data_IF_475707564402
#
_entry.id   IF_475707564402
#
_cell.length_a   1.000
_cell.length_b   1.000
_cell.length_c   1.000
_cell.angle_alpha   90.00
_cell.angle_beta   90.00
_cell.angle_gamma   90.00
#
_symmetry.space_group_name_H-M   'P 1'
#
loop_
_entity.id
_entity.type
_entity.pdbx_description
1 polymer ?
#
# COMPACT_ATOMS: atom_id res chain seq x y z
N UNK A 1 7.50 -5.66 -4.65
CA UNK A 1 6.05 -5.41 -4.14
C UNK A 1 5.47 -5.01 -5.05
N UNK A 2 4.37 -5.17 -5.32
CA UNK A 2 2.89 -5.10 -6.11
C UNK A 2 1.87 -3.74 -5.32
N UNK A 3 1.82 -3.06 -5.66
CA UNK A 3 0.99 -1.85 -4.96
C UNK A 3 -0.70 -2.41 -4.79
N UNK A 4 -0.49 -2.85 -3.50
CA UNK A 4 -1.93 -2.65 -2.84
C UNK A 4 -3.22 -2.05 -3.14
N UNK A 5 -4.48 -2.42 -3.71
CA UNK A 5 -5.31 -1.42 -3.91
C UNK A 5 -5.64 -0.42 -3.21
N UNK A 6 -5.15 -0.07 -2.50
CA UNK A 6 -4.53 1.23 -1.51
C UNK A 6 -4.00 2.07 -2.32
N UNK A 7 -2.82 1.82 -2.83
CA UNK A 7 -2.03 2.57 -3.42
C UNK A 7 -2.20 2.98 -5.05
N UNK A 8 -3.32 1.96 -5.79
CA UNK A 8 -3.91 2.62 -6.92
C UNK A 8 -4.62 3.68 -6.92
N UNK A 9 -5.74 4.03 -5.68
CA UNK A 9 -6.32 4.68 -6.05
C UNK A 9 -5.85 6.17 -5.30
N UNK A 10 -4.15 6.27 -5.63
CA UNK A 10 -3.69 7.57 -5.20
C UNK A 10 -2.76 8.13 -5.97
N UNK A 11 -2.77 8.02 -7.56
CA UNK A 11 -2.65 8.87 -8.51
C UNK A 11 -3.24 9.00 -9.91
N UNK A 12 -3.88 10.32 -9.81
CA UNK A 12 -4.76 10.92 -11.21
C UNK A 12 -3.31 11.15 -11.84
N UNK A 13 -2.24 10.72 -12.31
CA UNK A 13 -2.15 10.90 -13.34
C UNK A 13 -2.30 11.66 -14.62
N UNK A 14 -2.62 13.20 -14.62
CA UNK A 14 -3.19 14.12 -14.88
C UNK A 14 -2.61 13.73 -16.66
N UNK A 15 -3.90 12.82 -17.50
CA UNK A 15 -3.45 12.43 -18.66
C UNK A 15 -4.51 13.36 -19.46
N UNK A 16 -4.37 13.76 -21.24
CA UNK A 16 -4.84 14.34 -21.79
C UNK A 16 -6.49 14.12 -22.06
N UNK A 17 -6.95 12.50 -21.53
CA UNK A 17 -7.95 11.97 -21.86
C UNK A 17 -8.35 11.41 -20.35
N UNK A 18 -8.90 11.45 -19.27
CA UNK A 18 -9.65 10.81 -18.02
C UNK A 18 -10.72 9.68 -18.37
N UNK A 19 -11.57 10.00 -19.46
CA UNK A 19 -12.22 8.46 -19.43
C UNK A 19 -11.76 7.28 -19.96
N UNK A 20 -10.37 7.25 -20.41
CA UNK A 20 -9.62 5.89 -20.83
C UNK A 20 -9.20 5.60 -19.38
N UNK A 21 -9.35 6.28 -18.24
CA UNK A 21 -8.81 5.20 -16.81
C UNK A 21 -10.09 4.72 -16.17
N UNK A 22 -11.20 4.80 -16.75
CA UNK A 22 -12.65 4.07 -16.20
C UNK A 22 -12.53 3.29 -16.55
N UNK A 23 -11.62 2.27 -17.88
CA UNK A 23 -12.07 1.42 -18.88
C UNK A 23 -11.16 1.04 -19.22
N UNK A 24 -11.13 -0.01 -20.19
CA UNK A 24 -10.27 -1.05 -20.60
C UNK A 24 -10.30 -0.52 -22.51
N UNK A 25 -9.17 0.72 -22.70
CA UNK A 25 -9.19 0.65 -23.67
C UNK A 25 -7.76 0.71 -24.40
N UNK A 26 -6.52 -0.24 -23.19
CA UNK A 26 -5.43 -0.79 -24.68
C UNK A 26 -4.39 0.47 -24.89
N UNK A 27 -4.74 1.22 -23.95
CA UNK A 27 -3.67 2.82 -24.30
C UNK A 27 -4.01 3.60 -25.55
N UNK A 28 -5.49 3.56 -26.09
CA UNK A 28 -6.32 4.51 -26.76
C UNK A 28 -6.66 5.93 -26.14
N UNK A 29 -5.85 6.68 -26.64
CA UNK A 29 -6.52 8.09 -26.50
C UNK A 29 -7.03 8.78 -27.58
N UNK A 30 -7.65 9.92 -27.27
CA UNK A 30 -8.09 10.98 -27.91
C UNK A 30 -7.43 11.60 -29.32
N UNK A 31 -7.30 11.23 -30.26
CA UNK A 31 -6.71 12.00 -31.37
C UNK A 31 -6.97 13.12 -31.98
N UNK A 32 -6.25 14.39 -31.91
CA UNK A 32 -6.06 15.63 -32.52
C UNK A 32 -5.64 16.05 -33.85
N UNK A 33 -6.16 16.41 -34.77
CA UNK A 33 -6.00 17.14 -36.01
C UNK A 33 -6.69 17.93 -36.97
N UNK A 34 -6.73 18.14 -38.03
CA UNK A 34 -7.57 18.96 -38.83
C UNK A 34 -8.30 18.07 -39.54
N UNK A 35 -9.33 18.59 -40.93
CA UNK A 35 -9.71 18.36 -42.06
C UNK A 35 -8.84 19.07 -43.05
N UNK A 36 -8.22 18.95 -44.14
CA UNK A 36 -7.73 19.82 -45.01
C UNK A 36 -8.65 19.38 -46.57
N UNK A 37 -9.04 20.69 -46.72
CA UNK A 37 -9.81 20.80 -48.45
C UNK A 37 -8.94 21.12 -48.81
N UNK A 38 -9.15 20.75 -50.45
CA UNK A 38 -8.43 21.01 -51.15
C UNK A 38 -8.13 22.98 -51.38
N UNK A 39 -8.72 23.76 -50.85
CA UNK A 39 -8.27 25.32 -50.66
C UNK A 39 -7.20 25.40 -49.59
N UNK A 40 -6.42 24.28 -49.07
CA UNK A 40 -5.69 23.90 -47.64
C UNK A 40 -6.32 25.36 -46.19
N UNK A 41 -7.74 25.54 -46.66
CA UNK A 41 -8.10 26.21 -45.25
C UNK A 41 -8.69 25.52 -44.78
N UNK A 42 -7.81 25.40 -43.50
CA UNK A 42 -7.50 23.67 -42.50
C UNK A 42 -8.86 23.94 -41.39
N UNK A 43 -9.71 22.87 -41.02
CA UNK A 43 -10.52 23.25 -39.79
C UNK A 43 -10.25 22.34 -38.94
N UNK A 44 -10.15 22.38 -37.15
CA UNK A 44 -9.95 21.65 -36.54
C UNK A 44 -10.76 20.33 -36.33
N UNK A 45 -10.70 19.10 -35.83
CA UNK A 45 -11.16 17.66 -35.65
C UNK A 45 -10.45 16.97 -34.80
N UNK A 46 -11.68 16.18 -33.91
CA UNK A 46 -11.30 14.88 -32.62
C UNK A 46 -12.04 13.91 -33.53
N UNK A 47 -10.64 12.84 -33.11
CA UNK A 47 -11.28 11.46 -33.27
C UNK A 47 -10.89 10.70 -32.20
N UNK A 48 -12.49 10.04 -31.43
CA UNK A 48 -12.74 10.09 -30.67
C UNK A 48 -12.50 7.89 -30.50
N UNK A 49 -12.06 7.31 -29.50
CA UNK A 49 -11.81 5.80 -29.91
C UNK A 49 -13.44 5.46 -29.55
N UNK A 50 -13.60 4.41 -30.54
CA UNK A 50 -14.96 3.57 -30.17
C UNK A 50 -14.58 2.53 -29.03
N UNK A 51 -15.79 3.02 -28.27
CA UNK A 51 -15.76 2.86 -26.63
C UNK A 51 -17.08 1.85 -26.67
N UNK A 52 -17.35 0.78 -26.44
CA UNK A 52 -18.61 0.05 -25.80
C UNK A 52 -18.90 -0.51 -24.83
N UNK A 53 -20.22 -0.19 -24.22
CA UNK A 53 -19.89 -0.96 -22.76
C UNK A 53 -20.67 -3.04 -22.67
N UNK A 54 -19.65 -3.38 -22.72
CA UNK A 54 -20.31 -5.22 -22.49
C UNK A 54 -19.54 -5.77 -21.36
N UNK A 55 -20.17 -6.55 -21.46
CA UNK A 55 -20.12 -7.72 -19.98
C UNK A 55 -19.15 -8.72 -20.33
N UNK A 56 -18.56 -8.99 -19.65
CA UNK A 56 -17.31 -10.20 -19.94
C UNK A 56 -17.09 -11.09 -19.05
N UNK A 57 -17.26 -12.29 -19.45
CA UNK A 57 -17.17 -13.32 -18.19
C UNK A 57 -15.56 -14.00 -17.77
N UNK A 58 -15.31 -13.25 -16.34
CA UNK A 58 -14.59 -13.44 -15.34
C UNK A 58 -14.80 -15.09 -15.03
N UNK A 59 -13.14 -15.58 -14.96
CA UNK A 59 -13.46 -17.14 -14.78
C UNK A 59 -12.82 -17.32 -13.17
N UNK A 60 -12.07 -16.78 -12.79
CA UNK A 60 -11.34 -16.55 -11.87
C UNK A 60 -12.19 -16.29 -10.60
N UNK A 61 -13.13 -15.04 -11.16
CA UNK A 61 -14.22 -14.53 -10.31
C UNK A 61 -15.64 -15.37 -10.18
N UNK A 62 -16.06 -16.21 -11.31
CA UNK A 62 -17.07 -16.68 -11.60
C UNK A 62 -18.57 -15.52 -12.49
N UNK A 63 -18.18 -14.10 -12.14
CA UNK A 63 -19.01 -13.58 -12.52
C UNK A 63 -18.82 -12.58 -13.70
N UNK A 64 -19.89 -12.03 -14.42
CA UNK A 64 -19.61 -10.42 -15.23
C UNK A 64 -18.98 -9.55 -15.11
N UNK A 65 -18.16 -9.10 -15.65
CA UNK A 65 -17.68 -7.82 -15.53
C UNK A 65 -18.22 -6.83 -16.52
N UNK A 66 -19.42 -5.80 -15.69
CA UNK A 66 -19.52 -4.63 -16.77
C UNK A 66 -18.71 -3.92 -16.98
N UNK A 67 -18.05 -3.95 -18.07
CA UNK A 67 -16.67 -2.50 -18.04
C UNK A 67 -17.09 -2.39 -19.90
N UNK A 68 -16.61 -0.27 -19.91
CA UNK A 68 -16.37 0.18 -21.21
C UNK A 68 -15.15 -0.23 -21.59
N UNK A 69 -15.38 -1.11 -23.37
CA UNK A 69 -14.10 -1.47 -23.59
C UNK A 69 -13.78 -0.71 -24.74
N UNK A 70 -12.23 -0.74 -25.33
CA UNK A 70 -12.38 -0.24 -26.63
C UNK A 70 -12.26 -1.29 -27.94
N UNK A 71 -12.92 -1.45 -29.32
CA UNK A 71 -12.81 -2.44 -30.23
C UNK A 71 -11.33 -3.45 -30.15
N UNK A 72 -10.46 -2.07 -29.81
CA UNK A 72 -9.30 -3.02 -30.05
C UNK A 72 -8.95 -3.60 -28.35
N UNK A 73 -9.25 -3.13 -27.56
CA UNK A 73 -9.43 -3.78 -25.99
C UNK A 73 -10.17 -5.61 -26.52
N UNK A 74 -10.96 -5.10 -26.80
CA UNK A 74 -12.27 -6.45 -27.29
C UNK A 74 -11.01 -7.65 -28.44
N UNK A 75 -11.20 -7.13 -29.10
CA UNK A 75 -9.94 -7.76 -29.98
C UNK A 75 -8.76 -8.80 -29.21
N UNK A 76 -8.15 -7.67 -28.54
CA UNK A 76 -6.90 -8.15 -27.69
C UNK A 76 -7.49 -9.33 -26.11
N UNK A 77 -8.48 -9.19 -25.75
CA UNK A 77 -9.19 -9.99 -24.83
C UNK A 77 -9.77 -10.96 -25.51
N UNK A 78 -10.37 -11.14 -26.86
CA UNK A 78 -10.50 -12.34 -27.87
C UNK A 78 -8.62 -13.04 -27.99
N UNK A 79 -7.57 -12.61 -28.51
CA UNK A 79 -6.41 -13.01 -28.42
C UNK A 79 -5.64 -13.96 -27.91
N UNK A 80 -6.15 -13.15 -26.14
CA UNK A 80 -5.44 -13.47 -24.59
C UNK A 80 -6.51 -14.77 -24.46
N UNK A 81 -7.66 -15.34 -25.00
CA UNK A 81 -8.94 -16.43 -25.04
C UNK A 81 -9.69 -16.02 -23.91
N UNK A 82 -9.73 -14.54 -23.07
CA UNK A 82 -10.51 -14.03 -22.02
C UNK A 82 -10.02 -12.84 -21.01
N UNK A 83 -10.98 -12.84 -20.42
CA UNK A 83 -10.48 -11.30 -19.75
C UNK A 83 -9.23 -11.68 -18.86
N UNK A 84 -9.76 -12.58 -18.06
CA UNK A 84 -8.73 -12.36 -16.90
C UNK A 84 -7.00 -13.09 -17.38
N UNK A 85 -6.49 -13.74 -18.18
CA UNK A 85 -6.10 -13.63 -19.07
C UNK A 85 -4.91 -12.39 -19.60
N UNK A 86 -5.92 -11.66 -20.32
CA UNK A 86 -5.64 -10.30 -21.01
C UNK A 86 -5.44 -9.29 -19.34
N UNK A 87 -5.80 -9.22 -18.59
CA UNK A 87 -5.53 -8.49 -17.39
C UNK A 87 -4.27 -8.71 -16.54
N UNK A 88 -3.47 -10.01 -16.80
CA UNK A 88 -2.95 -10.81 -16.40
C UNK A 88 -1.25 -10.28 -17.14
N UNK A 89 -1.52 -10.51 -18.60
CA UNK A 89 -0.65 -10.46 -19.45
C UNK A 89 -0.30 -9.09 -20.18
N UNK A 90 -1.26 -8.35 -20.12
CA UNK A 90 -0.98 -6.77 -20.73
C UNK A 90 -0.13 -6.09 -19.35
N UNK A 91 0.60 -5.41 -20.31
CA UNK A 91 1.58 -4.57 -19.34
C UNK A 91 0.15 -3.08 -18.70
N UNK A 92 1.29 -2.41 -17.85
CA UNK A 92 0.52 -2.06 -16.93
C UNK A 92 0.24 -0.72 -17.57
N UNK A 93 1.07 0.08 -18.28
CA UNK A 93 0.48 1.16 -18.70
C UNK A 93 -0.71 1.43 -20.13
N UNK A 94 -1.26 0.25 -20.39
CA UNK A 94 -2.26 -0.29 -21.31
C UNK A 94 -3.28 -0.29 -20.50
N UNK A 95 -3.75 -1.04 -19.83
CA UNK A 95 -4.28 -1.21 -18.46
C UNK A 95 -5.92 0.04 -18.17
N UNK A 96 -4.84 1.15 -17.74
CA UNK A 96 -4.95 2.26 -17.20
C UNK A 96 -6.19 2.02 -15.43
N UNK A 97 -6.22 2.93 -14.38
CA UNK A 97 -6.77 2.84 -13.35
C UNK A 97 -8.00 1.61 -13.08
N UNK A 98 -8.67 1.52 -13.65
CA UNK A 98 -10.16 0.23 -13.74
C UNK A 98 -9.60 -1.13 -14.16
N UNK A 99 -8.36 -0.84 -15.11
CA UNK A 99 -7.73 -2.20 -15.47
C UNK A 99 -6.94 -2.89 -14.64
N UNK A 100 -5.99 -1.35 -13.58
CA UNK A 100 -5.00 -2.25 -12.65
C UNK A 100 -5.88 -2.97 -11.62
N UNK A 101 -7.47 -2.44 -11.14
CA UNK A 101 -7.79 -2.32 -10.26
C UNK A 101 -8.48 -3.96 -10.29
N UNK A 102 -8.82 -4.37 -11.53
CA UNK A 102 -9.34 -5.51 -11.82
C UNK A 102 -8.17 -6.87 -12.00
N UNK A 103 -7.37 -6.72 -12.59
CA UNK A 103 -6.18 -7.08 -12.61
C UNK A 103 -5.59 -7.39 -10.76
N UNK A 104 -5.35 -6.58 -10.13
CA UNK A 104 -5.44 -7.23 -8.24
C UNK A 104 -6.80 -7.54 -7.87
N UNK A 105 -7.68 -7.74 -8.03
CA UNK A 105 -8.71 -8.17 -8.06
C UNK A 105 -8.76 -9.86 -8.32
N UNK A 106 -8.61 -9.71 -9.39
CA UNK A 106 -8.04 -11.19 -9.98
C UNK A 106 -7.04 -12.01 -9.58
N UNK A 107 -5.72 -11.19 -9.31
CA UNK A 107 -4.50 -11.60 -8.39
C UNK A 107 -5.13 -12.32 -7.30
N UNK A 108 -5.47 -11.71 -6.43
CA UNK A 108 -6.61 -12.40 -5.20
C UNK A 108 -7.40 -13.13 -4.65
N UNK A 109 -8.47 -13.39 -6.03
CA UNK A 109 -8.71 -14.64 -6.32
C UNK A 109 -8.45 -15.57 -6.19
N UNK A 110 -7.31 -15.96 -7.63
CA UNK A 110 -6.43 -16.68 -8.19
C UNK A 110 -5.27 -17.28 -6.80
N UNK A 111 -4.90 -16.14 -5.98
CA UNK A 111 -4.39 -16.47 -5.10
C UNK A 111 -4.92 -16.72 -3.38
N UNK A 112 -6.20 -16.91 -3.59
CA UNK A 112 -7.03 -17.59 -2.53
C UNK A 112 -7.85 -18.52 -2.99
N UNK A 113 -7.90 -18.83 -4.16
CA UNK A 113 -8.40 -20.03 -4.67
C UNK A 113 -6.97 -20.93 -4.59
N UNK A 114 -5.84 -20.61 -4.14
CA UNK A 114 -4.47 -21.88 -4.28
C UNK A 114 -4.55 -21.97 -2.95
N UNK A 115 -4.66 -20.67 -1.92
CA UNK A 115 -4.37 -20.59 -0.88
C UNK A 115 -5.58 -21.73 0.30
N UNK A 116 -6.88 -22.04 -0.29
CA UNK A 116 -7.99 -22.91 -0.10
C UNK A 116 -7.22 -24.35 -0.21
N UNK A 117 -7.04 -24.80 1.35
CA UNK A 117 -6.92 -26.33 1.37
C UNK A 117 -7.26 -27.22 0.28
N UNK A 118 -6.74 -28.13 -0.36
CA UNK A 118 -6.95 -29.01 -0.93
C UNK A 118 -7.11 -30.41 -0.53
N UNK A 119 -8.08 -30.66 -0.87
CA UNK A 119 -8.61 -31.78 0.40
C UNK A 119 -7.96 -33.19 0.77
N UNK A 120 -6.91 -33.18 -0.09
CA UNK A 120 -5.41 -34.48 -0.08
C UNK A 120 -4.44 -33.27 0.29
N UNK A 121 -4.20 -32.73 1.11
CA UNK A 121 -3.12 -31.87 1.72
C UNK A 121 -2.27 -33.15 2.43
N UNK A 122 -0.97 -33.66 2.44
CA UNK A 122 -0.26 -34.32 3.54
C UNK A 122 0.26 -33.49 5.01
N UNK A 123 0.10 -34.60 5.66
CA UNK A 123 0.20 -33.89 7.40
C UNK A 123 1.50 -33.31 7.56
N UNK A 124 2.78 -32.74 6.78
CA UNK A 124 3.65 -32.05 6.58
C UNK A 124 3.36 -31.16 5.65
N UNK A 125 2.72 -30.57 4.81
CA UNK A 125 1.83 -29.74 4.12
C UNK A 125 1.27 -28.34 5.08
N UNK A 126 0.54 -29.26 5.89
CA UNK A 126 -0.41 -28.83 6.88
C UNK A 126 0.28 -28.07 7.81
N UNK A 127 1.05 -28.74 8.57
CA UNK A 127 2.19 -28.01 9.96
C UNK A 127 3.34 -27.10 9.02
N UNK A 128 3.75 -27.12 7.72
CA UNK A 128 4.44 -26.06 7.03
C UNK A 128 3.61 -24.65 7.02
N UNK A 129 1.68 -25.03 6.56
CA UNK A 129 0.90 -24.01 6.30
C UNK A 129 0.95 -23.47 7.90
N UNK A 130 0.53 -24.21 8.60
CA UNK A 130 0.21 -23.57 10.58
C UNK A 130 1.23 -23.06 10.80
N UNK A 131 2.66 -23.24 10.06
CA UNK A 131 3.66 -22.58 10.96
C UNK A 131 4.06 -21.10 10.11
N UNK A 132 3.32 -21.20 8.55
CA UNK A 132 3.88 -19.84 8.10
C UNK A 132 2.79 -18.72 8.21
N UNK A 133 1.84 -19.08 8.69
CA UNK A 133 0.59 -18.89 9.16
C UNK A 133 0.65 -17.96 10.62
N UNK A 134 1.82 -18.35 11.40
CA UNK A 134 2.10 -18.14 12.54
C UNK A 134 2.76 -16.97 12.78
N UNK A 135 3.92 -17.01 11.44
CA UNK A 135 4.92 -16.14 11.38
C UNK A 135 4.33 -15.01 10.61
N UNK A 136 3.25 -15.14 9.77
CA UNK A 136 2.41 -14.25 9.54
C UNK A 136 2.00 -13.46 10.55
N UNK A 137 1.20 -14.23 11.32
CA UNK A 137 0.48 -13.38 12.64
C UNK A 137 1.83 -12.70 13.64
N UNK A 138 2.75 -13.17 13.69
CA UNK A 138 3.54 -12.58 14.24
C UNK A 138 4.69 -11.42 13.46
N UNK A 139 4.75 -11.16 12.29
CA UNK A 139 4.64 -10.27 11.53
C UNK A 139 3.88 -9.13 11.76
N UNK A 140 2.77 -9.25 11.60
CA UNK A 140 1.59 -8.44 11.10
C UNK A 140 1.53 -7.91 12.82
N UNK A 141 1.39 -8.43 14.00
CA UNK A 141 1.51 -8.23 15.14
C UNK A 141 3.06 -7.00 15.23
N UNK A 142 3.87 -7.63 14.67
CA UNK A 142 5.42 -6.51 14.70
C UNK A 142 5.71 -5.47 13.75
N UNK A 143 4.82 -5.27 13.08
CA UNK A 143 4.37 -3.84 11.99
C UNK A 143 3.54 -3.29 13.13
N UNK A 144 2.62 -4.19 13.37
CA UNK A 144 1.60 -3.01 14.21
C UNK A 144 1.82 -2.22 15.19
N UNK A 145 3.15 -3.03 16.23
CA UNK A 145 3.94 -2.64 17.19
C UNK A 145 4.49 -1.41 16.84
N UNK A 146 5.42 -2.13 15.59
CA UNK A 146 6.30 -0.47 14.99
C UNK A 146 5.62 0.66 15.03
N UNK A 147 4.07 0.49 14.29
CA UNK A 147 3.27 1.45 13.80
C UNK A 147 2.71 1.97 14.89
N UNK A 148 2.79 1.83 15.96
CA UNK A 148 1.98 2.25 17.29
C UNK A 148 3.19 3.18 17.52
N UNK A 149 4.74 2.61 17.69
CA UNK A 149 5.52 3.06 17.96
C UNK A 149 6.33 4.66 17.50
N UNK A 150 6.22 4.33 16.01
CA UNK A 150 6.46 5.66 14.99
C UNK A 150 5.33 6.43 15.20
N UNK A 151 4.18 5.97 15.73
CA UNK A 151 3.21 7.47 15.53
C UNK A 151 3.30 8.11 17.20
N UNK A 152 4.01 7.45 18.40
CA UNK A 152 4.63 7.91 19.32
C UNK A 152 5.00 8.75 19.30
N UNK A 153 5.79 8.57 18.79
CA UNK A 153 7.45 9.30 18.36
C UNK A 153 7.31 10.58 17.50
N UNK A 154 5.87 10.51 16.34
CA UNK A 154 5.57 11.37 15.60
C UNK A 154 5.08 12.36 16.30
N UNK A 155 4.06 12.26 17.37
CA UNK A 155 3.20 13.13 18.11
C UNK A 155 3.75 13.27 19.44
N UNK A 156 5.04 12.88 19.64
CA UNK A 156 5.74 13.48 21.17
C UNK A 156 6.11 14.94 20.64
N UNK A 157 5.46 15.41 21.76
CA UNK A 157 5.80 17.30 21.80
C UNK A 157 7.25 17.42 21.55
N UNK A 158 7.95 18.05 20.87
CA UNK A 158 9.59 18.67 21.19
C UNK A 158 9.99 19.53 22.34
N UNK A 159 10.56 19.05 22.57
CA UNK A 159 11.12 20.07 23.69
C UNK A 159 10.66 21.57 23.83
N UNK A 160 10.08 22.02 24.32
CA UNK A 160 10.10 23.57 24.24
C UNK A 160 10.68 24.06 25.84
N UNK A 161 10.96 25.71 25.72
CA UNK A 161 11.91 26.36 26.56
C UNK A 161 10.87 26.26 28.16
N UNK A 162 9.26 26.12 28.20
CA UNK A 162 9.21 26.05 29.12
C UNK A 162 8.92 24.53 29.99
N UNK A 163 9.16 23.14 28.88
CA UNK A 163 9.17 22.01 29.22
C UNK A 163 11.28 21.88 29.94
N UNK A 164 11.59 22.39 29.29
CA UNK A 164 12.99 22.45 29.83
C UNK A 164 13.71 23.41 31.34
N UNK A 165 12.59 24.60 31.60
CA UNK A 165 12.09 25.53 32.93
C UNK A 165 11.73 24.11 34.03
N UNK A 166 10.56 23.95 33.41
CA UNK A 166 10.16 22.90 34.51
C UNK A 166 11.29 21.66 34.56
N UNK A 167 11.87 21.06 33.71
CA UNK A 167 12.96 20.08 33.80
C UNK A 167 13.85 20.59 35.40
N UNK A 168 13.98 21.98 35.28
CA UNK A 168 15.63 22.21 35.69
C UNK A 168 14.69 22.71 37.11
N UNK A 169 13.34 23.49 37.54
CA UNK A 169 12.81 23.81 38.35
C UNK A 169 13.02 22.45 39.58
N UNK A 170 12.01 20.73 38.78
CA UNK A 170 12.03 19.80 39.24
C UNK A 170 13.50 19.05 39.75
N UNK A 171 14.77 19.49 39.10
CA UNK A 171 15.85 18.71 39.41
C UNK A 171 16.57 20.16 40.31
N UNK A 172 16.24 21.35 40.60
CA UNK A 172 16.41 21.81 41.44
C UNK A 172 15.92 21.62 43.00
N UNK A 173 14.92 21.53 43.12
CA UNK A 173 13.49 20.51 43.75
C UNK A 173 14.39 19.43 44.37
N UNK A 174 14.77 18.64 43.52
CA UNK A 174 15.03 17.16 43.82
C UNK A 174 16.95 17.35 44.63
N UNK A 175 17.43 18.78 44.56
CA UNK A 175 18.80 18.61 44.85
C UNK A 175 18.74 19.64 45.86
N UNK A 176 17.86 19.90 46.76
CA UNK A 176 17.37 20.50 47.82
C UNK A 176 17.18 21.68 47.86
N UNK A 177 16.97 22.29 46.78
CA UNK A 177 17.02 24.27 46.32
C UNK A 177 17.85 24.55 45.57
N UNK A 178 18.33 26.19 45.88
CA UNK A 178 19.45 26.68 45.32
C UNK A 178 20.45 25.73 45.03
N UNK A 179 20.82 25.85 44.10
CA UNK A 179 21.85 24.87 43.12
C UNK A 179 22.58 25.53 42.09
N UNK A 180 23.90 25.12 41.92
CA UNK A 180 24.95 25.53 40.83
C UNK A 180 24.27 25.14 39.49
N UNK A 181 24.62 25.74 38.55
CA UNK A 181 23.85 25.20 37.24
C UNK A 181 24.41 23.76 36.72
N UNK A 182 25.63 23.83 36.93
CA UNK A 182 26.42 22.53 36.38
C UNK A 182 25.77 21.07 37.51
N UNK A 183 25.42 20.96 38.03
CA UNK A 183 24.90 19.92 39.03
C UNK A 183 23.55 19.86 38.84
N UNK A 184 23.00 20.68 38.41
CA UNK A 184 21.50 20.59 38.51
C UNK A 184 21.67 19.80 36.60
N UNK A 185 22.31 20.05 35.20
CA UNK A 185 22.71 19.25 34.30
C UNK A 185 23.45 18.34 34.72
N UNK A 186 24.42 17.72 35.72
CA UNK A 186 24.82 16.52 35.70
C UNK A 186 23.41 15.52 36.07
N UNK A 187 22.88 16.05 37.06
CA UNK A 187 21.74 15.22 37.75
C UNK A 187 20.74 15.01 36.41
N UNK A 188 20.37 15.68 35.70
CA UNK A 188 19.30 15.76 34.47
C UNK A 188 20.46 14.78 33.62
N UNK A 189 21.30 14.70 33.20
CA UNK A 189 22.24 13.78 32.49
C UNK A 189 22.02 12.59 32.90
N UNK A 190 22.43 12.08 34.16
CA UNK A 190 22.25 11.27 35.32
C UNK A 190 20.73 10.25 35.01
N UNK A 191 19.86 11.40 35.41
CA UNK A 191 18.01 10.47 35.18
C UNK A 191 18.49 10.08 34.17
N UNK A 192 18.64 10.75 32.55
CA UNK A 192 18.33 10.33 31.77
C UNK A 192 19.12 8.97 31.00
N UNK A 193 20.25 9.29 31.37
CA UNK A 193 21.09 7.59 31.67
C UNK A 193 20.50 6.47 32.15
N UNK A 194 20.18 6.81 33.42
CA UNK A 194 18.83 6.06 34.34
C UNK A 194 17.72 5.13 33.69
N UNK A 195 16.68 6.72 33.12
CA UNK A 195 15.82 6.02 32.02
C UNK A 195 16.50 4.94 30.52
N UNK A 196 17.27 4.98 30.21
CA UNK A 196 17.55 4.69 28.77
C UNK A 196 18.20 2.83 29.56
N UNK A 197 18.87 2.48 30.47
CA UNK A 197 18.98 1.55 31.12
C UNK A 197 17.95 1.09 31.59
N UNK A 198 17.01 1.58 32.51
CA UNK A 198 15.52 0.60 32.38
C UNK A 198 14.59 0.20 31.42
N UNK A 199 14.61 1.41 30.21
CA UNK A 199 13.94 1.12 28.93
C UNK A 199 14.46 -0.01 28.26
N UNK A 200 16.20 -0.40 28.49
CA UNK A 200 16.65 -1.64 27.53
C UNK A 200 16.39 -2.59 28.19
N UNK A 201 16.75 -2.30 29.73
CA UNK A 201 16.37 -4.10 30.49
C UNK A 201 14.73 -4.59 30.38
N UNK A 202 13.46 -3.38 29.98
CA UNK A 202 12.32 -3.95 29.84
C UNK A 202 12.05 -4.25 28.32
N UNK A 203 12.82 -3.62 27.71
CA UNK A 203 12.60 -4.34 26.16
C UNK A 203 13.29 -5.47 26.15
N UNK A 204 14.74 -6.23 26.77
CA UNK A 204 15.20 -6.73 26.94
C UNK A 204 14.41 -7.82 27.60
N UNK A 205 13.95 -7.59 28.52
CA UNK A 205 13.06 -8.62 29.29
C UNK A 205 11.43 -9.05 28.74
N UNK A 206 11.27 -8.25 27.67
CA UNK A 206 9.77 -8.27 27.10
C UNK A 206 9.97 -9.43 25.29
N UNK A 207 11.29 -9.16 25.41
CA UNK A 207 12.12 -10.42 24.05
C UNK A 207 11.87 -11.75 24.77
N UNK A 208 12.21 -11.85 26.06
CA UNK A 208 12.94 -13.07 26.54
C UNK A 208 11.85 -13.80 26.87
N UNK A 209 10.90 -12.86 27.56
CA UNK A 209 9.52 -13.95 27.68
C UNK A 209 8.59 -14.34 26.91
N UNK A 210 8.72 -13.69 25.41
CA UNK A 210 8.30 -14.37 24.79
C UNK A 210 8.75 -15.34 23.51
N UNK A 211 10.18 -15.37 23.99
CA UNK A 211 10.71 -16.56 23.42
C UNK A 211 10.41 -17.68 24.80
N UNK A 212 10.46 -17.92 25.08
CA UNK A 212 9.93 -19.46 26.50
C UNK A 212 8.47 -19.65 26.44
N UNK A 213 7.46 -19.13 25.84
CA UNK A 213 6.70 -19.68 25.85
C UNK A 213 6.73 -20.58 24.20
N UNK A 214 6.96 -21.95 24.13
CA UNK A 214 6.70 -22.82 23.37
C UNK A 214 6.10 -23.87 23.82
#
# INVERSE_FOLDING_TARGET
MFPTLTLLKATPISQPFKRAQLGLFQGKTKRYGNNVPHSKHKTRRTWLPNVQRKRLFSEALGKDLRVKVTTRALRTVKKHSGIDNYLLQTRHDLLGFEGLRLRTIVREALANANTKPSADETPEQKSEREAREELTRRTEEALVARTVELRRVHTAKKPTLATARAAREKAVEALGGVTKPGKVLAYLKKQKRDQQSLLGLQAFNTLTLKDTVV
#
